data_IF_283232430060
#
_entry.id   IF_283232430060
#
_cell.length_a   1.000
_cell.length_b   1.000
_cell.length_c   1.000
_cell.angle_alpha   90.00
_cell.angle_beta   90.00
_cell.angle_gamma   90.00
#
_symmetry.space_group_name_H-M   'P 1'
#
loop_
_entity.id
_entity.type
_entity.pdbx_description
1 polymer ?
#
# COMPACT_ATOMS: atom_id res chain seq x y z
N UNK A 1 41.17 31.54 9.36
CA UNK A 1 40.58 30.83 10.31
C UNK A 1 38.87 31.49 10.70
N UNK A 2 38.97 32.95 11.00
CA UNK A 2 37.73 33.83 10.87
C UNK A 2 36.50 33.34 10.59
N UNK A 3 36.27 32.66 9.06
CA UNK A 3 35.45 32.58 8.46
C UNK A 3 34.67 30.95 8.05
N UNK A 4 35.67 30.25 8.58
CA UNK A 4 34.80 28.72 8.80
C UNK A 4 33.99 28.92 9.93
N UNK A 5 34.30 29.55 11.44
CA UNK A 5 33.55 29.25 12.81
C UNK A 5 32.04 30.24 12.16
N UNK A 6 32.38 31.29 11.52
CA UNK A 6 30.80 32.20 11.19
C UNK A 6 30.03 31.54 10.54
N UNK A 7 30.20 30.16 9.86
CA UNK A 7 29.39 29.40 9.32
C UNK A 7 29.14 28.43 10.07
N UNK A 8 29.49 27.67 10.79
CA UNK A 8 29.34 26.41 11.79
C UNK A 8 27.99 26.60 12.40
N UNK A 9 27.24 27.17 12.75
CA UNK A 9 25.44 27.53 13.38
C UNK A 9 25.11 27.71 11.88
N UNK A 10 25.27 27.67 10.77
CA UNK A 10 24.45 27.59 9.49
C UNK A 10 24.53 26.34 9.22
N UNK A 11 25.57 25.45 9.11
CA UNK A 11 25.59 24.00 8.87
C UNK A 11 24.94 23.59 10.24
N UNK A 12 24.89 23.66 11.03
CA UNK A 12 23.99 22.65 12.02
C UNK A 12 22.54 22.95 11.93
N UNK A 13 22.40 24.48 11.41
CA UNK A 13 20.52 24.63 11.78
C UNK A 13 20.43 23.73 9.98
N UNK A 14 21.04 23.84 8.70
CA UNK A 14 21.08 23.21 7.79
C UNK A 14 20.69 21.06 7.85
N UNK A 15 21.09 20.97 8.54
CA UNK A 15 21.97 19.63 8.98
C UNK A 15 20.43 19.34 9.52
N UNK A 16 20.25 19.51 11.18
CA UNK A 16 18.81 19.87 11.62
C UNK A 16 17.97 19.56 10.35
N UNK A 17 17.93 21.18 9.80
CA UNK A 17 16.35 21.11 8.92
C UNK A 17 16.23 19.80 7.66
N UNK A 18 17.85 19.35 8.01
CA UNK A 18 17.56 18.09 6.95
C UNK A 18 16.82 16.85 7.35
N UNK A 19 17.14 16.61 8.26
CA UNK A 19 17.04 15.46 8.77
C UNK A 19 15.34 15.42 9.53
N UNK A 20 15.13 16.82 10.21
CA UNK A 20 13.17 17.52 10.50
C UNK A 20 12.62 17.43 8.95
N UNK A 21 13.24 17.53 8.02
CA UNK A 21 12.15 17.51 6.46
C UNK A 21 11.88 16.11 6.11
N UNK A 22 13.18 15.54 5.83
CA UNK A 22 13.09 13.70 5.75
C UNK A 22 12.40 13.32 7.29
N UNK A 23 12.51 13.25 8.36
CA UNK A 23 11.36 13.08 9.34
C UNK A 23 9.82 13.29 8.73
N UNK A 24 9.74 14.35 8.10
CA UNK A 24 8.57 15.38 7.78
C UNK A 24 7.46 14.32 6.28
N UNK A 25 8.70 14.20 5.61
CA UNK A 25 8.27 13.53 4.20
C UNK A 25 8.62 12.25 4.48
N UNK A 26 8.81 11.60 5.34
CA UNK A 26 8.88 9.60 5.46
C UNK A 26 7.49 9.47 6.58
N UNK A 27 7.16 10.60 7.06
CA UNK A 27 5.55 10.38 8.00
C UNK A 27 4.38 10.65 6.99
N UNK A 28 4.85 11.51 5.54
CA UNK A 28 3.90 11.71 5.14
C UNK A 28 3.97 10.33 4.12
N UNK A 29 4.49 10.08 3.71
CA UNK A 29 4.99 9.05 2.73
C UNK A 29 3.94 7.29 3.22
N UNK A 30 4.30 7.54 4.64
CA UNK A 30 3.66 6.74 5.72
C UNK A 30 2.34 6.35 5.70
N UNK A 31 1.57 7.87 5.90
CA UNK A 31 0.38 8.24 5.89
C UNK A 31 -0.50 8.05 4.59
N UNK A 32 0.53 8.30 3.67
CA UNK A 32 -0.36 7.96 2.39
C UNK A 32 -0.19 6.52 1.77
N UNK A 33 0.40 5.44 2.40
CA UNK A 33 0.47 4.02 2.10
C UNK A 33 0.22 3.60 3.41
N UNK A 34 0.78 3.27 4.46
CA UNK A 34 0.40 2.42 5.19
C UNK A 34 -1.08 2.71 5.90
N UNK A 35 -1.44 3.69 5.88
CA UNK A 35 -2.49 4.06 6.88
C UNK A 35 -3.77 4.82 5.82
N UNK A 36 -3.65 4.81 4.61
CA UNK A 36 -4.51 4.88 3.78
C UNK A 36 -4.67 3.74 2.98
N UNK A 37 -5.89 3.35 3.21
CA UNK A 37 -7.48 2.11 2.77
C UNK A 37 -7.14 2.37 1.26
N UNK A 38 -7.40 3.20 0.59
CA UNK A 38 -7.56 2.93 -1.00
C UNK A 38 -5.70 3.05 -1.57
N UNK A 39 -4.93 3.16 -0.79
CA UNK A 39 -3.97 2.18 -1.15
C UNK A 39 -3.36 1.00 -1.05
N UNK A 40 -4.23 0.37 -0.18
CA UNK A 40 -3.91 -1.32 -0.05
C UNK A 40 -4.72 -1.78 -1.10
N UNK A 41 -6.07 -1.12 -1.33
CA UNK A 41 -7.15 -1.79 -1.77
C UNK A 41 -6.67 -1.79 -3.71
N UNK A 42 -6.32 -0.62 -3.81
CA UNK A 42 -5.67 -0.09 -5.32
C UNK A 42 -4.34 -1.78 -5.62
N UNK A 43 -3.74 -1.79 -4.28
CA UNK A 43 -2.74 -3.21 -4.44
C UNK A 43 -3.45 -4.39 -4.75
N UNK A 44 -4.27 -4.55 -4.23
CA UNK A 44 -4.93 -5.20 -4.68
C UNK A 44 -5.43 -5.64 -6.28
N UNK A 45 -6.11 -5.09 -6.34
CA UNK A 45 -6.72 -5.06 -7.87
C UNK A 45 -5.74 -5.01 -8.90
N UNK A 46 -4.51 -4.43 -8.55
CA UNK A 46 -3.19 -4.70 -9.47
C UNK A 46 -2.83 -5.99 -9.26
N UNK A 47 -2.63 -6.92 -8.53
CA UNK A 47 -2.20 -7.91 -8.01
C UNK A 47 -2.79 -9.07 -8.70
N UNK A 48 -3.96 -9.43 -9.35
CA UNK A 48 -4.82 -10.29 -9.60
C UNK A 48 -5.05 -11.16 -8.32
N UNK A 49 -4.90 -10.41 -7.48
CA UNK A 49 -5.39 -11.18 -6.02
C UNK A 49 -6.96 -12.45 -5.56
N UNK A 50 -7.83 -11.53 -6.08
CA UNK A 50 -9.31 -11.21 -6.47
C UNK A 50 -9.32 -12.29 -7.42
N UNK A 51 -8.48 -12.49 -8.45
CA UNK A 51 -8.52 -13.48 -9.39
C UNK A 51 -8.07 -14.71 -8.93
N UNK A 52 -7.22 -14.62 -8.55
CA UNK A 52 -6.46 -16.25 -7.80
C UNK A 52 -6.90 -16.44 -6.12
N UNK A 53 -7.60 -15.58 -5.63
CA UNK A 53 -9.03 -16.38 -4.50
C UNK A 53 -10.20 -16.97 -5.25
N UNK A 54 -10.36 -16.12 -6.17
CA UNK A 54 -11.62 -17.04 -7.13
C UNK A 54 -11.35 -18.20 -7.64
N UNK A 55 -10.22 -18.37 -8.14
CA UNK A 55 -9.94 -19.25 -8.67
C UNK A 55 -9.96 -20.46 -7.23
N UNK A 56 -9.01 -20.63 -6.72
CA UNK A 56 -8.90 -20.89 -5.22
C UNK A 56 -10.10 -21.78 -4.17
N UNK A 57 -11.08 -20.84 -4.83
CA UNK A 57 -12.49 -21.11 -4.16
C UNK A 57 -13.26 -22.22 -5.44
N UNK A 58 -13.26 -21.49 -6.62
CA UNK A 58 -14.06 -22.31 -7.82
C UNK A 58 -13.73 -23.94 -7.59
N UNK A 59 -11.91 -24.07 -7.21
CA UNK A 59 -11.25 -25.48 -7.37
C UNK A 59 -11.89 -26.20 -6.27
N UNK A 60 -12.37 -25.74 -5.37
CA UNK A 60 -12.58 -26.27 -4.03
C UNK A 60 -14.11 -26.97 -4.29
N UNK A 61 -14.80 -25.74 -4.50
CA UNK A 61 -16.10 -26.04 -4.85
C UNK A 61 -16.48 -27.41 -6.19
N UNK A 62 -15.66 -26.82 -7.16
CA UNK A 62 -15.33 -28.41 -8.10
C UNK A 62 -14.76 -29.85 -6.97
N UNK A 63 -13.94 -29.60 -6.03
CA UNK A 63 -13.26 -30.97 -5.39
C UNK A 63 -14.79 -31.38 -4.58
N UNK A 64 -15.15 -30.72 -4.18
CA UNK A 64 -16.33 -31.09 -3.44
C UNK A 64 -17.51 -31.40 -4.35
N UNK A 65 -17.69 -31.08 -5.40
CA UNK A 65 -18.55 -31.42 -6.89
C UNK A 65 -18.59 -33.00 -6.88
N UNK A 66 -16.61 -33.54 -7.46
CA UNK A 66 -16.36 -34.58 -7.84
C UNK A 66 -16.81 -35.79 -6.83
N UNK A 67 -16.94 -35.35 -5.08
CA UNK A 67 -17.31 -36.36 -4.27
C UNK A 67 -18.80 -36.99 -4.58
N UNK A 68 -19.18 -36.04 -5.16
CA UNK A 68 -20.91 -36.14 -5.84
C UNK A 68 -21.03 -36.47 -7.30
N UNK A 69 -20.02 -36.47 -8.16
CA UNK A 69 -19.84 -36.96 -9.57
C UNK A 69 -20.63 -35.86 -10.20
N UNK A 70 -20.16 -34.33 -9.74
CA UNK A 70 -20.46 -33.09 -10.77
C UNK A 70 -19.36 -32.99 -11.25
N UNK A 71 -19.55 -32.89 -13.03
CA UNK A 71 -18.55 -32.73 -13.55
C UNK A 71 -17.74 -31.15 -13.06
N UNK A 72 -16.61 -30.81 -13.19
CA UNK A 72 -15.71 -29.70 -12.49
C UNK A 72 -16.51 -28.48 -14.11
N UNK A 73 -16.74 -28.74 -15.03
CA UNK A 73 -17.18 -27.53 -15.77
C UNK A 73 -18.82 -27.25 -15.20
N UNK A 74 -19.72 -27.92 -14.69
CA UNK A 74 -20.77 -27.15 -13.92
C UNK A 74 -20.89 -26.21 -12.96
N UNK A 75 -19.28 -26.08 -12.55
CA UNK A 75 -19.15 -25.50 -11.24
C UNK A 75 -18.27 -24.57 -11.55
N UNK A 76 -17.78 -24.12 -12.99
CA UNK A 76 -16.72 -23.33 -13.08
C UNK A 76 -16.94 -21.89 -12.32
N UNK A 77 -18.03 -21.44 -12.89
CA UNK A 77 -18.64 -19.60 -12.84
C UNK A 77 -19.13 -19.81 -11.75
N UNK A 78 -19.78 -20.59 -10.72
CA UNK A 78 -20.49 -20.72 -9.68
C UNK A 78 -19.87 -19.39 -8.49
N UNK A 79 -18.61 -18.98 -8.53
CA UNK A 79 -18.51 -17.80 -7.58
C UNK A 79 -18.11 -16.50 -8.33
N UNK A 80 -19.04 -15.66 -8.36
CA UNK A 80 -18.77 -14.27 -9.20
C UNK A 80 -17.72 -13.69 -8.82
N UNK A 81 -16.96 -13.16 -9.70
CA UNK A 81 -15.76 -12.49 -9.00
C UNK A 81 -15.90 -10.95 -8.81
N UNK A 82 -16.81 -9.60 -8.72
CA UNK A 82 -17.35 -8.80 -8.27
C UNK A 82 -18.15 -9.55 -6.60
N UNK A 83 -18.14 -10.45 -6.34
CA UNK A 83 -18.77 -10.96 -4.93
C UNK A 83 -17.40 -10.99 -4.44
N UNK A 84 -16.25 -11.79 -4.63
CA UNK A 84 -14.96 -11.50 -3.88
C UNK A 84 -14.18 -9.92 -3.55
N UNK A 85 -14.63 -9.91 -4.85
CA UNK A 85 -13.98 -8.50 -5.00
C UNK A 85 -14.17 -7.38 -4.03
N UNK A 86 -16.08 -7.12 -3.60
CA UNK A 86 -16.29 -6.38 -2.74
C UNK A 86 -16.26 -6.82 -1.00
N UNK A 87 -15.94 -8.51 -1.53
CA UNK A 87 -15.44 -9.15 0.08
C UNK A 87 -14.18 -8.81 0.48
N UNK A 88 -13.34 -8.54 -0.34
CA UNK A 88 -12.05 -8.33 -0.26
C UNK A 88 -11.99 -6.83 0.05
N UNK A 89 -12.25 -5.87 -0.71
CA UNK A 89 -12.03 -4.64 -0.42
C UNK A 89 -13.12 -4.18 0.94
N UNK A 90 -14.50 -4.58 1.28
CA UNK A 90 -14.94 -4.67 2.62
C UNK A 90 -13.73 -5.06 3.79
N UNK A 91 -13.34 -6.25 3.50
CA UNK A 91 -12.34 -6.81 4.37
C UNK A 91 -10.98 -5.88 4.86
N UNK A 92 -10.52 -5.50 4.05
CA UNK A 92 -9.94 -4.37 3.76
C UNK A 92 -10.42 -3.19 4.61
N UNK A 93 -11.31 -2.34 4.24
CA UNK A 93 -12.39 -1.70 4.84
C UNK A 93 -12.39 -1.59 6.25
N UNK A 94 -12.44 -2.80 6.78
CA UNK A 94 -12.55 -3.04 8.51
C UNK A 94 -11.37 -3.17 9.11
N UNK A 95 -10.21 -3.05 8.18
CA UNK A 95 -9.03 -2.61 9.11
C UNK A 95 -8.78 -1.09 9.23
N UNK A 96 -9.07 -0.28 8.21
CA UNK A 96 -8.84 1.30 8.74
C UNK A 96 -10.27 1.78 9.02
N UNK A 97 -11.60 1.43 8.99
CA UNK A 97 -12.76 2.02 9.41
C UNK A 97 -12.74 0.98 11.12
N UNK A 98 -13.57 1.66 12.04
CA UNK A 98 -14.67 0.39 13.42
C UNK A 98 -15.00 -0.52 12.97
N UNK A 99 -15.76 -0.57 11.32
CA UNK A 99 -16.56 -1.21 11.07
C UNK A 99 -16.41 -2.72 10.91
N UNK A 100 -17.09 -4.04 12.00
CA UNK A 100 -16.69 -5.19 11.89
C UNK A 100 -16.95 -6.01 10.36
N UNK A 101 -16.08 -6.42 9.85
CA UNK A 101 -15.88 -7.23 8.55
C UNK A 101 -17.14 -8.36 8.57
N UNK A 102 -17.90 -8.90 7.58
CA UNK A 102 -19.31 -9.17 7.33
C UNK A 102 -18.93 -9.93 6.26
N UNK A 103 -18.85 -11.17 5.79
CA UNK A 103 -19.13 -12.30 4.62
C UNK A 103 -20.53 -11.46 4.01
N UNK A 104 -20.25 -11.40 2.49
CA UNK A 104 -21.54 -11.49 1.71
C UNK A 104 -21.72 -12.50 0.49
N UNK A 105 -22.77 -12.94 0.28
CA UNK A 105 -22.90 -13.48 -1.40
C UNK A 105 -22.67 -14.69 -0.99
N UNK A 106 -22.80 -15.47 0.30
CA UNK A 106 -22.97 -17.10 0.29
C UNK A 106 -24.01 -17.68 0.08
N UNK A 107 -25.35 -16.80 -0.48
CA UNK A 107 -26.80 -17.22 -0.63
C UNK A 107 -26.60 -17.22 -2.10
N UNK A 108 -26.22 -16.17 -3.03
CA UNK A 108 -25.74 -16.07 -4.23
C UNK A 108 -24.90 -16.89 -4.93
N UNK A 109 -24.08 -17.26 -4.12
CA UNK A 109 -23.06 -19.05 -4.69
C UNK A 109 -23.93 -19.80 -4.25
N UNK A 110 -24.87 -20.51 -3.55
CA UNK A 110 -25.21 -21.43 -2.84
C UNK A 110 -26.38 -21.42 -4.20
N UNK A 111 -26.98 -20.38 -4.84
CA UNK A 111 -27.74 -20.55 -5.54
C UNK A 111 -27.47 -20.76 -7.14
N UNK A 112 -26.33 -20.45 -6.95
CA UNK A 112 -26.00 -20.30 -8.31
C UNK A 112 -25.18 -21.67 -8.58
N UNK A 113 -24.81 -22.34 -7.78
CA UNK A 113 -24.39 -24.00 -7.48
C UNK A 113 -25.82 -25.03 -7.51
N UNK A 114 -26.96 -24.49 -6.90
CA UNK A 114 -28.53 -25.33 -7.35
C UNK A 114 -28.53 -25.44 -8.91
N UNK A 115 -28.61 -23.97 -8.93
CA UNK A 115 -29.22 -23.27 -10.46
C UNK A 115 -28.13 -24.32 -11.79
N UNK A 116 -26.80 -24.39 -11.45
CA UNK A 116 -26.19 -25.08 -12.81
C UNK A 116 -26.09 -27.08 -12.43
N UNK A 117 -26.02 -26.91 -11.27
CA UNK A 117 -26.62 -28.83 -10.87
C UNK A 117 -27.74 -28.78 -11.33
N UNK A 118 -28.80 -28.21 -11.26
CA UNK A 118 -30.19 -28.41 -11.85
C UNK A 118 -30.45 -28.73 -13.26
N UNK A 119 -29.54 -27.12 -14.30
CA UNK A 119 -29.83 -27.64 -15.25
C UNK A 119 -28.79 -27.89 -16.23
N UNK A 120 -27.43 -28.85 -15.43
CA UNK A 120 -26.77 -30.12 -15.84
C UNK A 120 -27.76 -31.22 -15.78
N UNK A 121 -28.74 -31.80 -14.91
CA UNK A 121 -29.50 -32.90 -14.41
C UNK A 121 -30.35 -32.83 -15.65
N UNK A 122 -31.18 -31.65 -15.49
CA UNK A 122 -32.45 -31.68 -17.14
C UNK A 122 -32.13 -31.94 -18.22
N UNK A 123 -30.17 -31.36 -18.66
CA UNK A 123 -29.73 -31.90 -20.02
C UNK A 123 -29.39 -33.10 -19.97
N UNK A 124 -28.85 -34.14 -18.56
CA UNK A 124 -28.30 -34.95 -18.60
C UNK A 124 -29.97 -36.64 -18.67
N UNK A 125 -30.91 -35.88 -18.21
CA UNK A 125 -32.07 -36.58 -17.71
C UNK A 125 -31.93 -37.33 -17.07
N UNK A 126 -31.42 -36.71 -15.49
CA UNK A 126 -31.08 -36.84 -14.20
C UNK A 126 -32.01 -36.86 -13.49
N UNK A 127 -32.56 -37.67 -12.79
CA UNK A 127 -33.88 -37.38 -12.29
C UNK A 127 -33.71 -36.71 -10.50
N UNK A 128 -33.84 -35.52 -10.01
CA UNK A 128 -33.90 -34.83 -8.78
C UNK A 128 -34.79 -35.29 -8.03
N UNK A 129 -34.76 -36.47 -7.20
CA UNK A 129 -35.45 -36.80 -6.26
C UNK A 129 -35.12 -36.14 -4.87
N UNK A 130 -36.34 -36.18 -3.86
CA UNK A 130 -35.74 -35.41 -2.37
C UNK A 130 -34.52 -35.91 -2.00
N UNK A 131 -33.85 -36.88 -2.38
CA UNK A 131 -32.27 -37.09 -1.32
C UNK A 131 -31.33 -36.53 -2.15
N UNK A 132 -31.63 -36.72 -3.36
CA UNK A 132 -30.25 -36.18 -4.20
C UNK A 132 -30.58 -34.52 -3.87
N UNK A 133 -31.94 -33.89 -3.95
CA UNK A 133 -32.20 -32.64 -3.61
C UNK A 133 -31.39 -31.92 -2.33
N UNK A 134 -31.46 -32.62 -0.91
CA UNK A 134 -30.87 -32.21 0.26
C UNK A 134 -29.32 -32.85 0.41
N UNK A 135 -28.91 -33.94 -0.73
CA UNK A 135 -27.65 -34.30 -0.80
C UNK A 135 -26.35 -32.82 -1.49
N UNK A 136 -27.91 -32.37 -2.80
CA UNK A 136 -27.28 -30.56 -3.18
C UNK A 136 -27.52 -29.91 -2.58
N UNK A 137 -28.34 -29.24 -1.56
CA UNK A 137 -28.19 -28.65 -0.95
C UNK A 137 -27.64 -28.62 0.38
N UNK A 138 -26.86 -29.94 0.94
CA UNK A 138 -26.04 -29.92 1.73
C UNK A 138 -24.44 -29.96 0.95
N UNK A 139 -24.25 -30.05 -0.05
CA UNK A 139 -23.01 -29.59 -0.95
C UNK A 139 -23.31 -28.35 -1.05
N UNK A 140 -23.85 -27.30 -1.29
CA UNK A 140 -24.22 -26.23 -1.38
C UNK A 140 -23.70 -25.12 -0.04
N UNK A 141 -24.43 -25.58 0.85
CA UNK A 141 -23.82 -25.50 2.30
C UNK A 141 -22.50 -25.44 2.58
N UNK A 142 -22.00 -26.82 2.66
CA UNK A 142 -20.43 -26.85 2.59
C UNK A 142 -19.77 -25.80 1.42
N UNK A 143 -20.07 -25.43 0.41
CA UNK A 143 -19.21 -25.54 -0.28
C UNK A 143 -19.21 -23.64 -0.03
N UNK A 144 -20.08 -23.11 0.74
CA UNK A 144 -19.85 -22.30 1.55
C UNK A 144 -19.52 -21.67 2.84
N UNK A 145 -19.38 -22.97 3.49
CA UNK A 145 -18.84 -23.26 5.11
C UNK A 145 -17.60 -22.32 5.04
N UNK A 146 -16.64 -22.27 4.34
CA UNK A 146 -15.32 -21.41 4.35
C UNK A 146 -15.10 -20.65 3.54
N UNK A 147 -16.06 -20.48 3.21
CA UNK A 147 -16.08 -18.95 2.43
C UNK A 147 -15.58 -17.26 2.99
N UNK A 148 -15.28 -17.38 4.00
CA UNK A 148 -14.30 -16.82 4.79
C UNK A 148 -12.94 -16.59 4.81
N UNK A 149 -12.49 -18.28 5.19
CA UNK A 149 -11.40 -18.33 5.35
C UNK A 149 -10.67 -18.04 3.92
N UNK A 150 -10.98 -17.75 2.72
CA UNK A 150 -10.27 -17.61 1.42
C UNK A 150 -9.98 -16.22 1.40
N UNK A 151 -10.99 -15.19 2.09
CA UNK A 151 -11.14 -13.57 2.21
C UNK A 151 -9.81 -13.11 2.73
N UNK A 152 -9.94 -13.61 4.41
CA UNK A 152 -9.34 -12.86 5.72
C UNK A 152 -8.17 -13.63 5.57
N UNK A 153 -7.31 -13.02 5.18
CA UNK A 153 -5.88 -13.22 5.13
C UNK A 153 -5.38 -13.32 6.96
N UNK A 154 -5.05 -14.20 7.47
CA UNK A 154 -4.83 -14.37 8.73
C UNK A 154 -3.39 -13.38 9.22
N UNK A 155 -4.55 -12.91 10.53
CA UNK A 155 -3.84 -11.81 11.26
C UNK A 155 -3.27 -10.81 10.66
N UNK A 156 -3.98 -10.21 9.84
CA UNK A 156 -3.32 -9.23 8.68
C UNK A 156 -4.67 -7.91 9.41
N UNK A 157 -5.99 -8.96 9.98
CA UNK A 157 -7.22 -7.37 10.50
C UNK A 157 -6.54 -7.42 11.84
N UNK A 158 -5.61 -8.28 12.80
CA UNK A 158 -5.75 -7.77 14.26
C UNK A 158 -4.30 -7.16 13.93
N UNK A 159 -3.31 -7.20 13.17
CA UNK A 159 -1.75 -6.28 12.41
C UNK A 159 -2.42 -5.12 12.30
N UNK A 160 -3.37 -4.78 11.16
CA UNK A 160 -3.58 -3.69 10.81
C UNK A 160 -4.47 -2.91 11.75
N UNK A 161 -5.33 -2.88 12.42
CA UNK A 161 -6.00 -2.45 13.54
C UNK A 161 -4.95 -1.89 14.68
N UNK A 162 -4.41 -2.52 15.36
CA UNK A 162 -3.03 -2.24 15.89
C UNK A 162 -2.23 -1.02 15.07
N UNK A 163 -1.88 -1.46 14.02
CA UNK A 163 -1.51 0.34 13.73
C UNK A 163 -2.21 1.44 13.08
N UNK A 164 -3.52 1.17 12.93
CA UNK A 164 -4.24 1.98 12.91
C UNK A 164 -4.53 2.94 14.03
N UNK A 165 -4.28 2.19 15.07
CA UNK A 165 -4.29 2.73 16.62
C UNK A 165 -3.05 3.77 16.73
N UNK A 166 -2.34 4.01 15.64
CA UNK A 166 -1.43 4.65 15.92
C UNK A 166 -1.86 5.84 14.95
N UNK A 167 -2.60 6.00 14.04
CA UNK A 167 -2.99 6.92 13.35
C UNK A 167 -3.00 8.72 13.87
N UNK A 168 -3.39 8.52 15.01
CA UNK A 168 -3.45 9.79 15.59
C UNK A 168 -1.96 10.23 16.48
N UNK A 169 -1.44 9.78 16.79
CA UNK A 169 -0.18 9.56 17.32
C UNK A 169 0.61 10.24 15.90
N UNK A 170 0.34 9.13 15.33
CA UNK A 170 1.33 9.86 13.53
C UNK A 170 1.15 11.24 12.80
N UNK A 171 -0.41 11.46 12.96
CA UNK A 171 -0.96 13.00 12.78
C UNK A 171 -0.13 13.81 13.74
N UNK A 172 -0.52 13.79 15.20
CA UNK A 172 0.20 14.60 15.97
C UNK A 172 2.00 14.61 15.90
N UNK A 173 2.59 13.42 15.35
CA UNK A 173 3.72 13.11 15.47
C UNK A 173 4.40 14.21 14.26
N UNK A 174 3.66 14.06 12.72
CA UNK A 174 3.80 14.95 11.77
C UNK A 174 3.24 16.61 11.75
N UNK A 175 2.86 16.87 12.50
CA UNK A 175 2.31 18.08 12.68
C UNK A 175 3.92 18.82 13.62
N UNK A 176 4.19 18.50 14.20
CA UNK A 176 5.42 18.92 15.41
C UNK A 176 6.46 19.12 14.84
N UNK A 177 6.57 17.90 13.95
CA UNK A 177 7.90 17.89 13.04
C UNK A 177 7.98 18.45 12.22
N UNK A 178 6.82 18.89 11.64
CA UNK A 178 6.41 19.96 10.67
C UNK A 178 6.77 20.91 10.66
N UNK A 179 5.91 21.66 12.19
CA UNK A 179 6.09 22.97 12.89
C UNK A 179 7.73 23.28 12.88
N UNK A 180 8.31 21.99 13.70
CA UNK A 180 9.57 22.78 13.68
C UNK A 180 10.89 22.69 12.52
N UNK A 181 10.56 22.04 11.43
CA UNK A 181 11.20 21.93 10.58
C UNK A 181 10.84 23.57 9.96
N UNK A 182 9.70 23.69 9.89
CA UNK A 182 9.40 25.44 9.21
C UNK A 182 9.75 26.23 10.23
N UNK A 183 10.13 26.16 11.50
CA UNK A 183 11.04 27.35 12.16
C UNK A 183 12.43 27.18 12.32
N UNK A 184 13.30 26.04 12.01
CA UNK A 184 14.59 25.78 11.78
C UNK A 184 15.01 26.45 10.63
N UNK A 185 14.11 25.91 9.45
CA UNK A 185 14.06 26.48 7.79
C UNK A 185 14.06 28.16 8.04
N UNK A 186 13.12 28.73 8.93
CA UNK A 186 12.58 30.34 8.65
C UNK A 186 14.18 30.66 9.63
N UNK A 187 13.98 30.01 10.43
CA UNK A 187 15.64 30.76 11.48
C UNK A 187 17.15 30.60 10.36
N UNK A 188 17.18 29.53 9.71
CA UNK A 188 18.27 29.68 8.83
C UNK A 188 18.47 30.83 7.70
N UNK A 189 16.76 31.07 7.09
CA UNK A 189 16.69 32.02 5.73
C UNK A 189 17.07 33.09 6.52
N UNK A 190 16.76 33.43 7.70
CA UNK A 190 16.69 34.69 8.18
C UNK A 190 18.24 35.27 8.93
N UNK A 191 18.88 34.54 9.17
CA UNK A 191 20.49 34.37 9.19
C UNK A 191 21.37 35.00 7.91
N UNK A 192 20.82 34.59 6.73
CA UNK A 192 21.51 34.55 5.10
C UNK A 192 21.28 35.92 4.59
N UNK A 193 21.50 36.71 4.60
CA UNK A 193 20.92 38.56 4.05
C UNK A 193 21.14 38.27 2.20
N UNK A 194 22.01 37.50 1.76
CA UNK A 194 22.17 37.67 0.51
C UNK A 194 20.77 36.56 -0.36
N UNK A 195 20.26 36.67 -1.18
CA UNK A 195 19.34 35.79 -1.90
C UNK A 195 19.59 34.59 -2.08
N UNK A 196 20.83 34.71 -2.92
CA UNK A 196 21.50 33.53 -3.63
C UNK A 196 21.84 32.56 -2.61
N UNK A 197 22.83 33.17 -1.34
CA UNK A 197 22.73 32.30 -0.73
C UNK A 197 21.59 31.56 0.25
N UNK A 198 20.43 32.59 0.35
CA UNK A 198 19.34 31.47 0.80
C UNK A 198 18.71 30.64 0.46
N UNK A 199 19.15 30.60 -1.00
CA UNK A 199 18.17 29.78 -1.93
C UNK A 199 19.40 28.72 -2.02
N UNK A 200 20.84 28.75 -2.06
CA UNK A 200 21.47 27.72 -1.61
C UNK A 200 21.68 26.89 -0.45
N UNK A 201 21.38 27.76 0.72
CA UNK A 201 21.05 26.84 2.11
C UNK A 201 19.87 26.16 2.30
N UNK A 202 18.71 26.79 1.24
CA UNK A 202 17.61 25.76 0.70
C UNK A 202 17.96 24.49 0.19
N UNK A 203 18.50 24.43 -1.03
CA UNK A 203 19.23 23.51 -1.76
C UNK A 203 19.91 22.39 -0.94
N UNK A 204 20.87 23.00 0.16
CA UNK A 204 21.77 21.75 1.07
C UNK A 204 20.38 21.11 1.82
N UNK A 205 19.67 21.70 2.46
CA UNK A 205 18.92 21.44 3.36
C UNK A 205 17.78 20.01 2.18
N UNK A 206 17.54 20.70 1.42
CA UNK A 206 16.49 19.54 0.22
C UNK A 206 17.36 18.26 0.15
N UNK A 207 18.53 18.54 -0.30
CA UNK A 207 19.30 17.65 -1.28
C UNK A 207 19.86 16.78 0.05
N UNK A 208 19.91 16.88 1.44
CA UNK A 208 20.33 16.01 2.82
C UNK A 208 19.32 15.24 2.95
N UNK A 209 18.06 15.77 2.59
CA UNK A 209 16.76 14.94 3.18
C UNK A 209 16.56 13.93 1.78
N UNK A 210 16.72 14.39 0.24
CA UNK A 210 16.31 13.94 -0.73
C UNK A 210 16.95 12.36 0.01
N UNK A 211 18.46 12.45 -0.44
CA UNK A 211 19.54 11.71 -0.17
C UNK A 211 19.01 10.63 1.19
N UNK A 212 18.82 11.38 2.53
CA UNK A 212 18.07 10.42 3.36
C UNK A 212 17.26 9.32 2.97
N UNK A 213 16.15 10.31 2.47
CA UNK A 213 14.91 9.39 1.62
C UNK A 213 15.32 8.29 0.93
N UNK A 214 16.26 8.15 -0.04
CA UNK A 214 16.13 7.24 -1.32
C UNK A 214 17.16 6.38 -0.84
N UNK A 215 18.30 6.56 0.48
CA UNK A 215 19.46 5.54 0.67
C UNK A 215 19.16 4.19 1.16
N UNK A 216 18.54 4.38 2.23
CA UNK A 216 17.64 3.35 2.94
C UNK A 216 16.92 2.15 2.00
N UNK A 217 15.98 2.83 1.59
CA UNK A 217 14.64 2.46 0.35
C UNK A 217 15.48 1.56 -0.87
N UNK A 218 16.42 2.24 -1.30
CA UNK A 218 17.04 1.89 -2.25
C UNK A 218 18.33 0.57 -2.04
N UNK A 219 18.90 0.06 -0.85
CA UNK A 219 19.19 -0.72 -0.45
C UNK A 219 18.34 -1.97 -0.61
N UNK A 220 16.86 -1.69 0.38
CA UNK A 220 15.78 -2.45 0.43
C UNK A 220 15.47 -3.21 -0.89
N UNK A 221 15.17 -2.32 -1.71
CA UNK A 221 15.24 -2.68 -3.32
C UNK A 221 15.79 -3.22 -3.65
N UNK A 222 17.44 -3.38 -3.87
CA UNK A 222 18.02 -3.65 -5.21
C UNK A 222 18.57 -5.07 -4.15
N UNK A 223 18.71 -5.27 -2.87
CA UNK A 223 18.56 -6.15 -2.20
C UNK A 223 17.76 -7.64 -2.20
N UNK A 224 16.91 -7.49 -2.89
CA UNK A 224 15.92 -8.15 -3.60
C UNK A 224 15.27 -8.81 -2.03
N UNK A 225 15.38 -8.58 -0.77
CA UNK A 225 14.67 -8.84 0.35
C UNK A 225 12.86 -9.15 0.03
N UNK A 226 12.53 -8.03 -0.54
CA UNK A 226 11.42 -8.26 -0.27
C UNK A 226 10.66 -9.41 -1.33
N UNK A 227 11.44 -9.79 -2.37
CA UNK A 227 10.71 -10.84 -3.25
C UNK A 227 11.48 -12.74 -2.31
N UNK A 228 12.35 -12.56 -1.31
CA UNK A 228 12.38 -13.67 -0.88
C UNK A 228 11.24 -14.02 0.80
N UNK A 229 10.24 -13.43 0.47
CA UNK A 229 9.52 -13.39 1.70
C UNK A 229 8.70 -14.74 0.95
N UNK A 230 8.74 -16.14 2.38
CA UNK A 230 8.18 -16.96 2.37
C UNK A 230 6.84 -16.94 2.19
N UNK A 231 5.91 -16.94 1.38
CA UNK A 231 4.22 -16.26 1.51
C UNK A 231 4.15 -17.92 0.96
N UNK A 232 3.45 -18.73 1.23
CA UNK A 232 2.99 -20.24 0.16
C UNK A 232 1.85 -19.90 -0.93
N UNK A 233 1.03 -18.65 -0.56
CA UNK A 233 0.07 -18.94 -1.42
C UNK A 233 -0.02 -17.27 -1.91
N UNK A 234 -0.08 -17.94 -3.66
CA UNK A 234 0.65 -16.95 -4.57
C UNK A 234 0.01 -15.91 -4.95
N UNK A 235 -1.23 -15.81 -4.46
CA UNK A 235 -2.17 -14.59 -4.88
C UNK A 235 -1.72 -13.82 -3.34
N UNK A 236 -1.73 -14.43 -2.08
CA UNK A 236 -0.98 -13.60 -1.26
C UNK A 236 0.40 -13.08 -1.84
N UNK A 237 1.45 -14.12 -1.65
CA UNK A 237 2.54 -13.37 -2.57
C UNK A 237 2.85 -12.51 -3.36
N UNK A 238 2.31 -12.26 -4.02
CA UNK A 238 1.99 -11.11 -4.96
C UNK A 238 1.34 -9.78 -4.58
N UNK A 239 0.28 -10.01 -3.62
CA UNK A 239 -0.23 -9.05 -2.93
C UNK A 239 0.77 -8.12 -2.48
N UNK A 240 1.24 -8.95 -0.98
CA UNK A 240 2.47 -8.51 -0.37
C UNK A 240 2.91 -7.65 -0.43
N UNK A 241 3.86 -8.36 -1.54
CA UNK A 241 5.19 -7.93 -1.94
C UNK A 241 5.21 -6.50 -2.86
N UNK A 242 3.89 -6.99 -4.12
CA UNK A 242 3.16 -5.14 -4.37
C UNK A 242 3.24 -4.55 -3.88
N UNK A 243 2.30 -4.68 -2.20
CA UNK A 243 2.16 -3.79 -1.63
C UNK A 243 3.59 -3.42 -0.75
N UNK A 244 4.36 -3.65 -0.06
CA UNK A 244 5.80 -3.51 0.26
C UNK A 244 6.35 -2.62 -0.86
N UNK A 245 6.51 -3.31 -2.10
CA UNK A 245 7.41 -2.39 -2.99
C UNK A 245 7.38 -1.43 -3.57
N UNK A 246 5.69 -1.12 -3.16
CA UNK A 246 5.24 0.00 -3.82
C UNK A 246 5.14 1.46 -2.51
N UNK A 247 5.45 0.25 -1.21
CA UNK A 247 5.62 1.95 -0.15
C UNK A 247 7.22 1.76 -0.29
N UNK A 248 7.66 1.31 -0.25
CA UNK A 248 9.01 1.70 -0.88
C UNK A 248 9.68 2.05 -1.46
N UNK A 249 9.31 2.33 -2.74
CA UNK A 249 9.34 2.87 -4.37
C UNK A 249 8.22 4.55 -3.88
N UNK A 250 8.09 4.60 -2.58
CA UNK A 250 7.56 6.00 -2.66
C UNK A 250 7.98 6.83 -1.95
N UNK A 251 9.37 6.37 -1.01
CA UNK A 251 10.38 7.02 -0.36
C UNK A 251 11.57 7.50 -1.66
N UNK A 252 11.46 6.46 -2.61
CA UNK A 252 12.33 6.46 -3.90
C UNK A 252 12.34 7.84 -4.78
N UNK A 253 11.06 7.53 -4.88
CA UNK A 253 10.31 8.49 -5.82
C UNK A 253 10.26 9.75 -5.23
N UNK A 254 9.86 10.38 -4.02
CA UNK A 254 10.03 11.33 -3.10
C UNK A 254 11.38 11.90 -3.55
N UNK A 255 12.04 11.19 -2.44
CA UNK A 255 13.14 11.76 -2.57
C UNK A 255 13.88 12.06 -3.32
N UNK A 256 14.02 11.41 -4.93
CA UNK A 256 14.70 11.43 -5.92
C UNK A 256 14.15 13.16 -6.44
N UNK A 257 12.96 13.38 -6.37
CA UNK A 257 12.03 14.38 -6.93
C UNK A 257 12.72 15.56 -5.96
N UNK A 258 13.03 15.26 -4.41
CA UNK A 258 13.62 16.11 -3.43
C UNK A 258 14.42 16.13 -4.43
N UNK A 259 15.72 15.98 -4.30
CA UNK A 259 17.19 15.58 -5.06
C UNK A 259 17.06 16.49 -6.09
N UNK A 260 16.35 16.49 -7.16
CA UNK A 260 16.68 17.16 -8.43
C UNK A 260 15.73 18.68 -8.35
N UNK A 261 14.85 18.67 -7.37
CA UNK A 261 14.54 20.40 -7.03
C UNK A 261 15.44 21.20 -6.31
N UNK A 262 16.56 20.15 -5.51
CA UNK A 262 17.79 20.78 -4.57
C UNK A 262 18.62 20.94 -5.87
N UNK A 263 19.19 20.36 -6.90
CA UNK A 263 19.88 21.05 -7.90
C UNK A 263 19.78 21.47 -8.65
N UNK A 264 18.30 21.81 -8.88
CA UNK A 264 17.34 23.19 -9.57
C UNK A 264 18.04 24.67 -8.65
N UNK A 265 17.64 24.38 -7.73
CA UNK A 265 17.94 25.38 -6.37
C UNK A 265 19.62 25.17 -6.33
N UNK A 266 20.56 24.72 -6.81
CA UNK A 266 21.74 24.99 -6.50
C UNK A 266 22.31 25.70 -7.87
N UNK A 267 21.25 24.73 -9.49
CA UNK A 267 21.71 26.12 -10.38
C UNK A 267 21.08 27.57 -10.53
N UNK A 268 20.06 27.94 -9.76
CA UNK A 268 19.23 28.94 -9.41
C UNK A 268 19.78 30.08 -9.08
N UNK A 269 21.15 29.40 -7.62
CA UNK A 269 21.39 30.02 -6.89
C UNK A 269 23.02 31.03 -8.00
N UNK A 270 23.47 29.77 -8.57
CA UNK A 270 24.98 30.18 -8.97
C UNK A 270 24.45 31.25 -10.18
N UNK A 271 23.20 31.25 -10.93
CA UNK A 271 22.74 32.21 -11.97
C UNK A 271 22.37 33.45 -11.19
N UNK A 272 21.66 33.44 -9.68
CA UNK A 272 21.68 34.87 -8.92
C UNK A 272 22.82 35.20 -8.87
N UNK A 273 24.10 34.77 -8.28
CA UNK A 273 25.29 34.86 -8.20
C UNK A 273 26.32 35.62 -8.99
N UNK A 274 25.76 34.97 -10.48
CA UNK A 274 26.42 35.69 -11.25
C UNK A 274 26.02 36.73 -11.99
N UNK A 275 24.49 37.34 -12.47
CA UNK A 275 24.21 38.35 -12.44
C UNK A 275 24.36 39.56 -11.32
N UNK A 276 24.62 39.13 -10.25
CA UNK A 276 24.77 40.08 -9.47
C UNK A 276 26.30 40.50 -9.50
N UNK A 277 27.49 39.83 -9.73
CA UNK A 277 28.56 40.35 -9.88
C UNK A 277 28.83 41.11 -11.54
N UNK A 278 27.96 41.06 -12.34
CA UNK A 278 27.84 41.14 -13.80
C UNK A 278 27.15 42.92 -13.54
N UNK A 279 26.19 43.08 -12.59
CA UNK A 279 25.75 44.41 -12.49
C UNK A 279 26.53 45.36 -11.53
N UNK A 280 27.41 44.70 -11.19
CA UNK A 280 28.48 45.63 -10.07
C UNK A 280 29.40 46.10 -11.15
N UNK A 281 29.69 46.05 -12.19
CA UNK A 281 30.73 46.07 -13.28
C UNK A 281 29.64 47.54 -14.27
#
# INVERSE_FOLDING_TARGET
>A
MKQATKNIPRWILAFIGSLLLFATIALICIRMTLFNQEFMINQVHKTDYVETIRKDMTESIQDLGRGSNIPPEVLVDVVPEKTVSMNVDNYIRSIYQEVPFKIQGEDQIKDNILKNVSQYAQQKNITIDETTQSNLNNLANSATKNYSNYIEIPYLLSYGKKVMAFQSALTMILIIVGVAFVLVFVGLLLMVKMKHRKVRWSSVTFLGAGLMLVVLPAIIYFSGVINRLGIMSEGLYRFVTSYITAFDLSFIFVGLALTVLALLLVLISERMRSKKIHNVR
#
